data_IF_532315274277
#
_entry.id   IF_532315274277
#
_cell.length_a   1.000
_cell.length_b   1.000
_cell.length_c   1.000
_cell.angle_alpha   90.00
_cell.angle_beta   90.00
_cell.angle_gamma   90.00
#
_symmetry.space_group_name_H-M   'P 1'
#
loop_
_entity.id
_entity.type
_entity.pdbx_description
1 polymer ?
#
# COMPACT_ATOMS: atom_id res chain seq x y z
N UNK A 1 -16.15 -8.75 16.68
CA UNK A 1 -15.14 -8.77 15.82
C UNK A 1 -13.88 -8.08 16.48
N UNK A 2 -12.83 -8.79 16.52
CA UNK A 2 -11.07 -8.01 16.77
C UNK A 2 -11.54 -6.24 15.50
N UNK A 3 -11.00 -5.65 16.45
CA UNK A 3 -11.01 -3.79 15.96
C UNK A 3 -9.82 -3.85 15.33
N UNK A 4 -9.47 -3.32 14.47
CA UNK A 4 -9.24 -2.60 13.29
C UNK A 4 -7.50 -2.55 14.47
N UNK A 5 -6.25 -2.16 13.95
CA UNK A 5 -5.45 -1.32 14.90
C UNK A 5 -5.86 0.10 14.33
N UNK A 6 -5.54 1.01 15.59
CA UNK A 6 -5.85 2.50 15.52
C UNK A 6 -5.20 2.91 13.79
N UNK A 7 -3.95 2.69 13.77
CA UNK A 7 -2.96 2.97 12.18
C UNK A 7 -3.97 2.88 11.18
N UNK A 8 -4.52 2.05 11.11
CA UNK A 8 -5.63 1.62 9.52
C UNK A 8 -6.78 2.54 9.95
N UNK A 9 -7.56 2.43 10.99
CA UNK A 9 -8.70 3.35 11.32
C UNK A 9 -8.01 5.18 10.98
N UNK A 10 -6.87 5.41 11.59
CA UNK A 10 -6.68 6.61 11.65
C UNK A 10 -6.23 6.88 9.66
N UNK A 11 -5.64 6.07 9.19
CA UNK A 11 -5.64 6.34 7.83
C UNK A 11 -6.61 5.96 6.85
N UNK A 12 -7.41 5.46 7.08
CA UNK A 12 -8.77 4.95 6.23
C UNK A 12 -9.73 7.16 6.65
N UNK A 13 -9.39 7.48 7.76
CA UNK A 13 -10.05 8.55 8.38
C UNK A 13 -9.21 10.03 7.02
N UNK A 14 -7.60 9.65 7.32
CA UNK A 14 -6.94 10.48 6.25
C UNK A 14 -7.09 10.01 4.71
N UNK A 15 -7.29 9.89 4.41
CA UNK A 15 -7.33 9.05 2.88
C UNK A 15 -9.02 9.49 2.46
N UNK A 16 -9.73 10.08 3.51
CA UNK A 16 -11.26 10.51 3.10
C UNK A 16 -10.72 12.58 3.15
N UNK A 17 -9.51 13.06 3.82
CA UNK A 17 -9.81 14.05 3.56
C UNK A 17 -8.77 14.54 2.38
N UNK A 18 -8.76 14.20 1.20
CA UNK A 18 -8.01 14.86 -0.25
C UNK A 18 -6.97 15.06 0.48
N UNK A 19 -5.87 14.97 1.51
CA UNK A 19 -4.58 15.55 2.16
C UNK A 19 -3.77 14.48 1.46
N UNK A 20 -3.90 13.44 1.97
CA UNK A 20 -3.32 12.19 1.81
C UNK A 20 -2.54 11.44 0.69
N UNK A 21 -2.81 11.52 -0.06
CA UNK A 21 -2.46 11.38 -1.48
C UNK A 21 -1.87 12.38 -2.68
N UNK A 22 -1.13 13.77 -1.82
CA UNK A 22 -1.06 14.46 -2.58
C UNK A 22 0.12 14.65 -3.22
N UNK A 23 1.25 14.31 -2.29
CA UNK A 23 2.46 14.49 -2.43
C UNK A 23 3.22 14.05 -1.64
N UNK A 24 4.43 13.40 -1.04
CA UNK A 24 5.21 12.87 -0.85
C UNK A 24 5.71 12.99 0.34
N UNK A 25 5.53 14.37 0.91
CA UNK A 25 5.76 14.88 2.09
C UNK A 25 4.45 14.45 2.80
N UNK A 26 3.38 15.00 2.05
CA UNK A 26 2.44 15.25 3.08
C UNK A 26 2.00 13.10 2.76
N UNK A 27 1.75 12.63 2.05
CA UNK A 27 1.58 10.98 2.66
C UNK A 27 2.62 10.57 4.03
N UNK A 28 3.80 10.93 3.49
CA UNK A 28 4.75 10.26 4.71
C UNK A 28 4.43 10.94 6.25
N UNK A 29 3.84 11.99 5.64
CA UNK A 29 3.28 12.99 7.12
C UNK A 29 2.02 12.14 7.54
N UNK A 30 1.15 11.77 7.09
CA UNK A 30 -0.08 11.30 7.49
C UNK A 30 0.11 10.38 7.84
N UNK A 31 0.98 9.13 6.96
CA UNK A 31 1.63 8.00 7.67
C UNK A 31 2.05 7.53 9.16
N UNK A 32 2.97 8.71 9.56
CA UNK A 32 3.65 8.61 10.14
C UNK A 32 2.95 9.63 11.90
N UNK A 33 1.41 9.89 11.23
CA UNK A 33 0.45 10.92 12.37
C UNK A 33 -0.53 9.70 12.72
N UNK A 34 -0.80 9.30 11.67
CA UNK A 34 -1.69 7.61 11.77
C UNK A 34 -1.23 6.63 12.54
N UNK A 35 0.58 6.93 12.90
CA UNK A 35 1.43 5.72 13.55
C UNK A 35 1.90 4.33 13.38
N UNK A 36 2.46 5.23 11.58
CA UNK A 36 2.92 4.20 10.64
C UNK A 36 4.32 4.65 10.59
N UNK A 37 5.47 3.56 11.82
CA UNK A 37 6.79 3.41 11.08
C UNK A 37 7.44 3.73 10.37
N UNK A 38 8.33 4.30 9.26
CA UNK A 38 9.26 3.88 8.12
C UNK A 38 9.74 2.88 8.85
N UNK A 39 10.28 2.43 7.31
CA UNK A 39 11.48 0.97 7.33
C UNK A 39 12.62 1.72 6.56
N UNK A 40 13.61 0.88 6.04
CA UNK A 40 14.68 1.09 5.36
C UNK A 40 14.59 1.18 4.01
N UNK A 41 13.21 0.47 3.27
CA UNK A 41 12.82 0.33 2.22
C UNK A 41 12.07 1.47 1.88
N UNK A 42 12.65 2.11 0.09
CA UNK A 42 11.62 3.36 0.04
C UNK A 42 10.31 3.01 -0.12
N UNK A 43 9.04 4.13 0.57
CA UNK A 43 7.94 3.92 0.43
C UNK A 43 7.18 2.82 1.68
N UNK A 44 7.97 2.06 2.56
CA UNK A 44 7.42 0.83 3.54
C UNK A 44 7.36 1.42 4.84
N UNK A 45 6.37 1.04 4.99
CA UNK A 45 5.96 1.15 6.81
C UNK A 45 5.38 -0.25 7.25
N UNK A 46 5.59 0.30 8.53
CA UNK A 46 4.82 -1.03 9.18
C UNK A 46 3.93 -0.30 10.81
N UNK A 47 2.87 -1.18 11.01
CA UNK A 47 2.56 -0.79 12.50
C UNK A 47 1.91 -2.03 12.53
N UNK A 48 1.84 -2.14 14.23
CA UNK A 48 1.10 -3.66 14.64
C UNK A 48 0.85 -4.98 14.10
N UNK A 49 1.78 -5.65 13.12
CA UNK A 49 1.94 -6.53 12.31
C UNK A 49 1.30 -6.71 10.80
N UNK A 50 1.14 -5.14 10.80
CA UNK A 50 0.60 -4.59 8.88
C UNK A 50 1.65 -3.87 8.52
N UNK A 51 1.85 -4.19 7.26
CA UNK A 51 2.55 -3.31 6.40
C UNK A 51 2.28 -2.56 5.54
N UNK A 52 3.12 -1.27 5.07
CA UNK A 52 2.36 -0.11 3.77
C UNK A 52 3.24 -0.21 3.18
N UNK A 53 2.74 -0.17 1.19
CA UNK A 53 3.93 -0.04 0.68
C UNK A 53 3.16 1.33 -0.01
N UNK A 54 3.90 2.24 -0.09
CA UNK A 54 3.19 3.43 -1.00
C UNK A 54 4.64 3.70 -2.12
N UNK A 55 3.91 4.85 -2.96
CA UNK A 55 4.52 5.34 -4.08
C UNK A 55 4.06 6.52 -3.95
N UNK A 56 4.73 7.82 -4.09
CA UNK A 56 5.02 9.19 -3.96
C UNK A 56 4.79 9.36 -5.73
N UNK A 57 4.84 8.72 -6.81
CA UNK A 57 4.65 9.09 -8.09
C UNK A 57 3.62 8.09 -8.65
N UNK A 58 2.34 8.87 -8.81
CA UNK A 58 0.89 8.51 -8.68
C UNK A 58 0.51 7.90 -7.06
N UNK A 59 0.56 9.09 -6.58
CA UNK A 59 0.32 8.98 -5.00
C UNK A 59 -0.31 7.77 -4.74
N UNK A 60 0.30 6.24 -4.31
CA UNK A 60 -1.20 4.88 -3.79
C UNK A 60 -0.76 4.74 -2.53
N UNK A 61 -0.63 4.25 -2.09
CA UNK A 61 -0.55 3.27 -0.42
C UNK A 61 -1.70 2.41 -0.93
N UNK A 62 -0.79 0.28 -0.45
CA UNK A 62 -1.53 -0.65 -0.57
C UNK A 62 -0.99 -1.19 0.98
N UNK A 63 -1.97 -1.24 1.95
CA UNK A 63 -1.59 -1.75 3.44
C UNK A 63 -2.02 -3.38 3.06
N UNK A 64 -1.34 -4.36 3.89
CA UNK A 64 -1.05 -5.29 4.15
C UNK A 64 -1.15 -6.34 5.13
N UNK A 65 -1.84 -6.80 4.99
CA UNK A 65 -1.94 -8.14 6.56
C UNK A 65 -1.93 -9.59 6.45
N UNK A 66 -0.85 -10.36 6.69
CA UNK A 66 -1.26 -11.70 6.66
C UNK A 66 -1.42 -12.21 7.88
N UNK A 67 -2.06 -13.60 7.95
CA UNK A 67 -2.33 -14.43 8.89
C UNK A 67 -3.07 -15.63 8.52
N UNK A 68 -3.47 -16.43 9.22
CA UNK A 68 -4.76 -17.35 9.07
C UNK A 68 -5.98 -16.43 8.46
N UNK A 69 -6.60 -18.07 7.46
CA UNK A 69 -7.88 -17.29 7.22
C UNK A 69 -9.24 -16.95 8.23
N UNK A 70 -9.03 -17.22 9.26
CA UNK A 70 -9.76 -16.85 10.17
C UNK A 70 -9.81 -14.91 10.53
N UNK A 71 -8.45 -14.57 10.45
CA UNK A 71 -7.91 -13.52 11.11
C UNK A 71 -7.80 -12.64 10.10
N UNK A 72 -7.53 -12.96 8.86
CA UNK A 72 -7.58 -12.25 7.51
C UNK A 72 -9.22 -11.80 6.60
N UNK A 73 -9.96 -12.65 7.05
CA UNK A 73 -11.67 -12.62 6.88
C UNK A 73 -12.49 -11.52 8.14
N UNK A 74 -11.46 -11.52 9.24
CA UNK A 74 -12.56 -11.04 10.17
C UNK A 74 -11.46 -9.15 10.11
N UNK A 75 -10.52 -9.29 9.54
CA UNK A 75 -9.79 -8.09 9.37
C UNK A 75 -10.72 -7.14 8.14
N UNK A 76 -10.76 -8.33 7.13
CA UNK A 76 -11.17 -7.72 5.74
C UNK A 76 -12.66 -7.44 6.09
N UNK A 77 -13.57 -7.95 7.00
CA UNK A 77 -15.17 -7.61 7.36
C UNK A 77 -15.01 -6.00 8.23
N UNK A 78 -13.81 -5.73 8.98
CA UNK A 78 -13.64 -4.68 10.08
C UNK A 78 -13.26 -3.63 9.01
N UNK A 79 -12.51 -3.61 8.19
CA UNK A 79 -12.17 -2.52 7.10
C UNK A 79 -13.36 -2.95 6.12
N UNK A 80 -14.03 -3.45 5.29
CA UNK A 80 -15.34 -2.97 5.19
C UNK A 80 -16.28 -2.48 5.60
N UNK A 81 -16.37 -2.78 6.95
CA UNK A 81 -17.49 -2.25 8.27
C UNK A 81 -17.17 -0.69 8.59
N UNK A 82 -15.89 -0.33 8.54
CA UNK A 82 -15.78 1.23 8.70
C UNK A 82 -15.40 2.03 7.49
N UNK A 83 -15.64 1.43 6.33
CA UNK A 83 -15.56 2.41 5.03
C UNK A 83 -17.01 2.34 4.77
N UNK A 84 -18.06 1.09 5.66
CA UNK A 84 -19.48 1.30 5.30
C UNK A 84 -20.34 1.92 6.17
N UNK A 85 -19.55 3.23 7.16
CA UNK A 85 -19.99 3.66 7.82
C UNK A 85 -19.74 5.26 7.47
N UNK A 86 -20.93 6.06 7.53
CA UNK A 86 -21.13 7.28 7.19
C UNK A 86 -21.30 7.63 5.82
N UNK A 87 -21.05 8.82 5.53
CA UNK A 87 -21.45 9.38 4.13
C UNK A 87 -20.42 9.75 3.25
N UNK A 88 -19.07 9.07 3.73
CA UNK A 88 -17.77 9.31 3.23
C UNK A 88 -17.56 8.66 1.82
N UNK A 89 -17.97 7.04 2.03
CA UNK A 89 -17.78 6.05 1.10
C UNK A 89 -18.58 6.02 0.68
N UNK A 90 -18.73 5.87 -0.82
CA UNK A 90 -19.87 5.42 -1.47
C UNK A 90 -19.23 3.95 -2.34
N UNK A 91 -19.98 3.16 -2.15
CA UNK A 91 -19.57 1.51 -2.01
C UNK A 91 -19.78 1.22 -3.73
N UNK A 92 -19.19 1.41 -4.72
CA UNK A 92 -19.00 0.54 -6.20
C UNK A 92 -19.41 -0.50 -6.53
N UNK A 93 -20.08 -1.21 -7.55
CA UNK A 93 -20.48 -1.91 -7.72
C UNK A 93 -19.01 -3.19 -8.08
N UNK A 94 -19.03 -4.06 -7.48
CA UNK A 94 -18.20 -5.07 -7.88
C UNK A 94 -18.68 -6.62 -8.70
N UNK A 95 -17.98 -6.75 -9.61
CA UNK A 95 -18.55 -8.07 -10.64
C UNK A 95 -19.04 -9.30 -9.61
N UNK A 96 -18.56 -9.45 -7.98
CA UNK A 96 -18.60 -10.55 -7.37
C UNK A 96 -19.40 -10.45 -6.68
N UNK A 97 -19.95 -11.24 -5.23
CA UNK A 97 -20.62 -11.66 -4.26
C UNK A 97 -20.26 -10.29 -3.48
N UNK A 98 -20.77 -9.66 -2.77
CA UNK A 98 -21.12 -9.08 -1.36
C UNK A 98 -20.87 -10.06 -0.55
N UNK A 99 -18.87 -9.78 0.14
CA UNK A 99 -18.78 -10.71 1.32
C UNK A 99 -18.86 -9.85 2.30
N UNK A 100 -18.75 -8.48 2.44
CA UNK A 100 -18.91 -7.74 3.77
C UNK A 100 -19.99 -8.14 4.68
N UNK A 101 -20.96 -8.44 3.67
CA UNK A 101 -22.50 -9.05 4.80
C UNK A 101 -22.09 -10.38 5.36
N UNK A 102 -21.16 -11.00 5.23
CA UNK A 102 -21.02 -12.49 5.59
C UNK A 102 -20.66 -12.66 7.07
N UNK A 103 -20.64 -13.83 7.63
CA UNK A 103 -19.79 -14.09 8.65
C UNK A 103 -18.32 -14.56 8.41
N UNK A 104 -17.42 -13.96 9.36
CA UNK A 104 -15.92 -14.87 9.35
C UNK A 104 -16.28 -16.44 8.93
N UNK A 105 -17.53 -17.07 9.88
CA UNK A 105 -17.32 -18.74 9.12
C UNK A 105 -18.66 -18.92 8.25
N UNK A 106 -18.31 -18.07 7.49
CA UNK A 106 -19.56 -18.28 6.36
C UNK A 106 -18.88 -19.05 5.27
N UNK A 107 -19.56 -20.20 5.29
CA UNK A 107 -19.18 -21.26 4.05
C UNK A 107 -18.54 -20.88 2.79
N UNK A 108 -19.44 -19.90 2.62
CA UNK A 108 -19.18 -19.21 0.94
C UNK A 108 -17.85 -18.92 0.59
N UNK A 109 -17.08 -18.57 1.86
CA UNK A 109 -15.61 -18.21 1.70
C UNK A 109 -14.72 -19.19 0.98
N UNK A 110 -15.51 -20.15 1.17
CA UNK A 110 -14.82 -21.66 0.74
C UNK A 110 -15.28 -22.30 -0.54
N UNK A 111 -16.49 -21.46 -1.08
CA UNK A 111 -17.55 -21.77 -2.33
C UNK A 111 -16.72 -21.58 -3.45
N UNK A 112 -15.94 -20.81 -3.54
CA UNK A 112 -15.02 -20.09 -4.94
C UNK A 112 -13.87 -20.00 -4.84
N UNK A 113 -13.22 -19.88 -5.74
CA UNK A 113 -11.49 -20.61 -5.65
C UNK A 113 -10.62 -19.39 -5.85
N UNK A 114 -11.40 -18.20 -6.28
CA UNK A 114 -11.30 -16.41 -5.80
C UNK A 114 -12.52 -15.95 -5.70
N UNK A 115 -12.07 -14.82 -4.58
CA UNK A 115 -13.17 -13.99 -4.02
C UNK A 115 -12.97 -12.69 -4.62
N UNK A 116 -13.89 -12.14 -5.24
CA UNK A 116 -13.89 -10.58 -6.12
C UNK A 116 -13.59 -9.42 -4.78
N UNK A 117 -12.78 -9.08 -5.10
CA UNK A 117 -12.62 -7.44 -3.84
C UNK A 117 -14.00 -6.76 -4.09
N UNK A 118 -13.57 -5.82 -2.86
CA UNK A 118 -14.90 -4.89 -2.80
C UNK A 118 -14.14 -3.29 -2.95
N UNK A 119 -14.97 -2.65 -3.93
CA UNK A 119 -14.59 -0.98 -4.05
C UNK A 119 -15.31 -0.19 -3.48
N UNK A 120 -14.62 0.89 -2.77
CA UNK A 120 -15.76 2.51 -2.40
C UNK A 120 -14.72 3.59 -3.29
N UNK A 121 -15.42 3.90 -3.30
CA UNK A 121 -15.27 5.67 -4.39
C UNK A 121 -15.58 7.17 -2.97
N UNK A 122 -14.91 7.79 -2.70
CA UNK A 122 -14.86 8.86 -2.16
C UNK A 122 -13.57 10.06 -2.25
N UNK A 123 -14.15 11.12 -2.09
CA UNK A 123 -13.10 12.73 -2.42
C UNK A 123 -11.91 12.27 -2.94
N UNK A 124 -11.85 11.74 -3.99
CA UNK A 124 -11.37 11.72 -5.63
C UNK A 124 -10.31 10.42 -5.06
N UNK A 125 -10.60 9.62 -4.26
CA UNK A 125 -10.28 8.06 -4.15
C UNK A 125 -10.63 7.06 -4.12
N UNK A 126 -10.18 5.93 -4.90
CA UNK A 126 -10.30 4.86 -4.86
C UNK A 126 -9.90 4.09 -3.85
N UNK A 127 -11.22 3.15 -3.49
CA UNK A 127 -10.33 2.15 -2.18
C UNK A 127 -11.11 0.65 -2.27
N UNK A 128 -9.59 -0.18 -2.81
CA UNK A 128 -10.03 -1.68 -3.08
C UNK A 128 -9.29 -2.48 -2.31
N UNK A 129 -10.35 -3.43 -1.92
CA UNK A 129 -10.12 -4.33 -0.83
C UNK A 129 -10.24 -6.17 -1.65
N UNK A 130 -8.98 -6.49 -1.11
CA UNK A 130 -9.07 -8.02 -1.82
C UNK A 130 -8.66 -8.96 -0.16
N UNK A 131 -9.00 -10.07 -0.72
CA UNK A 131 -8.72 -11.27 0.23
C UNK A 131 -8.63 -12.45 -0.46
N UNK A 132 -7.18 -12.88 -0.15
CA UNK A 132 -7.04 -14.22 -0.52
C UNK A 132 -6.42 -15.68 0.31
N UNK A 133 -7.11 -16.67 0.32
CA UNK A 133 -6.95 -17.47 0.98
C UNK A 133 -5.15 -18.01 0.75
N UNK A 134 -4.93 -18.70 2.13
CA UNK A 134 -3.61 -19.65 1.70
C UNK A 134 -3.34 -19.90 0.56
N UNK A 135 -2.43 -20.08 -0.22
CA UNK A 135 -2.24 -20.10 -1.63
C UNK A 135 -0.69 -21.30 -1.80
N UNK A 136 -0.91 -22.44 -2.22
CA UNK A 136 0.33 -23.18 -2.80
C UNK A 136 1.34 -22.54 -3.45
N UNK A 137 2.65 -22.19 -2.98
CA UNK A 137 3.32 -21.86 -3.72
C UNK A 137 5.18 -22.27 -3.67
N UNK A 138 4.82 -23.29 -4.75
CA UNK A 138 6.34 -24.38 -4.67
C UNK A 138 5.87 -25.36 -3.56
N UNK A 139 6.89 -25.34 -2.98
CA UNK A 139 7.49 -25.91 -1.81
C UNK A 139 6.74 -25.58 -0.42
N UNK A 140 6.14 -24.49 -0.68
CA UNK A 140 5.42 -24.48 0.52
C UNK A 140 4.50 -23.52 0.44
N UNK A 141 3.54 -23.01 1.70
CA UNK A 141 2.04 -22.12 1.39
C UNK A 141 2.29 -20.79 1.92
N UNK A 142 2.12 -19.82 0.58
CA UNK A 142 2.00 -18.64 1.08
C UNK A 142 0.52 -18.02 2.18
N UNK A 143 0.97 -17.32 3.11
CA UNK A 143 -0.16 -17.48 3.82
C UNK A 143 -1.79 -16.61 3.21
N UNK A 144 -2.62 -16.63 4.59
CA UNK A 144 -3.80 -15.80 3.67
C UNK A 144 -3.27 -14.51 4.16
N UNK A 145 -4.00 -13.90 3.02
CA UNK A 145 -3.74 -12.31 2.72
C UNK A 145 -4.79 -11.52 2.54
N UNK A 146 -4.40 -10.54 3.22
CA UNK A 146 -5.74 -9.08 3.15
C UNK A 146 -4.52 -8.19 2.33
N UNK A 147 -4.97 -7.84 1.36
CA UNK A 147 -4.44 -6.43 0.86
C UNK A 147 -5.80 -5.19 0.63
N UNK A 148 -5.24 -3.69 0.97
CA UNK A 148 -6.35 -2.77 1.29
C UNK A 148 -5.81 -1.93 0.45
N UNK A 149 -6.01 -1.16 -1.28
CA UNK A 149 -5.46 -0.63 -1.92
C UNK A 149 -6.38 1.02 -2.11
N UNK A 150 -5.32 2.07 -1.77
CA UNK A 150 -5.78 3.33 -1.83
C UNK A 150 -5.34 3.86 -3.17
N UNK A 151 -5.80 4.62 -4.03
CA UNK A 151 -5.38 5.03 -5.38
C UNK A 151 -6.30 6.33 -5.53
N UNK A 152 -5.74 7.52 -6.03
CA UNK A 152 -6.43 8.65 -6.64
C UNK A 152 -7.42 8.27 -8.10
N UNK A 153 -8.60 8.58 -8.17
CA UNK A 153 -9.49 8.45 -9.27
C UNK A 153 -9.38 8.96 -9.99
N UNK A 154 -8.23 10.23 -10.50
CA UNK A 154 -7.52 10.89 -11.63
C UNK A 154 -6.06 9.88 -12.13
N UNK A 155 -5.57 8.71 -11.18
CA UNK A 155 -4.77 8.43 -11.97
C UNK A 155 -5.00 7.42 -12.87
N UNK A 156 -4.49 7.17 -13.89
CA UNK A 156 -4.44 6.24 -15.20
C UNK A 156 -4.01 5.09 -14.88
N UNK A 157 -4.94 4.19 -15.31
CA UNK A 157 -4.83 2.38 -14.84
C UNK A 157 -3.52 1.79 -15.04
N UNK A 158 -2.20 2.15 -16.21
CA UNK A 158 -1.25 2.02 -16.81
C UNK A 158 -0.24 2.96 -15.69
N UNK A 159 -0.69 3.85 -14.94
CA UNK A 159 0.13 4.41 -13.98
C UNK A 159 0.62 5.86 -14.60
N UNK A 160 1.53 6.62 -14.02
CA UNK A 160 2.10 7.77 -14.57
C UNK A 160 3.68 7.54 -15.50
N UNK A 161 3.25 8.08 -16.07
CA UNK A 161 4.60 7.70 -17.08
C UNK A 161 6.07 8.64 -16.27
N UNK A 162 6.89 7.60 -16.54
CA UNK A 162 8.19 8.07 -15.86
C UNK A 162 8.65 9.45 -16.29
N UNK A 163 9.05 10.67 -15.37
CA UNK A 163 9.99 11.86 -15.38
C UNK A 163 11.22 12.12 -15.20
N UNK A 164 12.38 11.89 -15.75
CA UNK A 164 13.68 11.74 -15.90
C UNK A 164 13.77 13.35 -15.27
N UNK A 165 13.08 14.14 -15.73
CA UNK A 165 13.52 15.66 -15.24
C UNK A 165 13.34 15.62 -14.18
N UNK A 166 11.99 15.25 -13.33
CA UNK A 166 11.22 15.21 -12.23
C UNK A 166 12.17 14.69 -11.45
N UNK A 167 13.04 13.33 -11.88
CA UNK A 167 13.66 12.50 -10.86
C UNK A 167 15.01 13.50 -10.28
N UNK A 168 15.48 13.94 -11.78
CA UNK A 168 17.08 14.85 -11.53
C UNK A 168 16.73 16.05 -10.42
N UNK A 169 15.72 16.65 -10.62
CA UNK A 169 15.02 17.41 -9.81
C UNK A 169 14.87 17.26 -8.35
N UNK A 170 14.27 16.20 -8.35
CA UNK A 170 14.08 15.71 -6.73
C UNK A 170 15.46 15.31 -6.02
N UNK A 171 16.31 14.74 -6.97
CA UNK A 171 17.77 14.48 -6.76
C UNK A 171 18.85 15.66 -6.20
N UNK A 172 18.25 16.69 -6.79
CA UNK A 172 19.32 18.07 -6.63
C UNK A 172 18.77 18.86 -5.51
N UNK A 173 17.22 19.08 -5.31
CA UNK A 173 16.54 20.21 -4.74
C UNK A 173 15.42 19.58 -3.96
N UNK A 174 14.91 18.14 -3.58
CA UNK A 174 14.00 17.49 -2.80
C UNK A 174 13.73 17.46 -1.39
N UNK A 175 13.06 16.75 -1.01
CA UNK A 175 13.07 16.88 0.42
C UNK A 175 13.74 15.45 0.46
N UNK A 176 14.02 15.39 1.79
CA UNK A 176 14.63 13.83 2.00
C UNK A 176 13.25 12.96 1.92
N UNK A 177 12.28 13.54 2.21
CA UNK A 177 11.33 12.19 1.95
C UNK A 177 10.94 11.95 0.37
N UNK A 178 11.12 12.54 -0.26
CA UNK A 178 11.06 12.95 -2.19
C UNK A 178 12.35 12.30 -2.56
N UNK A 179 13.73 12.20 -2.05
CA UNK A 179 14.74 11.21 -2.16
C UNK A 179 14.73 9.79 -1.68
N UNK A 180 14.17 9.93 -0.33
CA UNK A 180 13.85 8.64 -0.03
C UNK A 180 12.81 7.75 -0.60
N UNK A 181 11.72 8.30 -1.18
CA UNK A 181 10.76 7.43 -2.39
C UNK A 181 11.79 7.74 -3.65
N UNK A 182 12.17 8.63 -3.85
CA UNK A 182 12.75 8.09 -5.44
C UNK A 182 13.87 6.74 -5.40
N UNK A 183 14.42 6.51 -4.35
CA UNK A 183 15.01 5.29 -4.04
C UNK A 183 14.39 4.45 -5.29
N UNK A 184 12.74 3.97 -4.56
CA UNK A 184 12.29 2.85 -4.80
C UNK A 184 11.72 3.27 -6.17
N UNK A 185 11.94 4.32 -7.38
CA UNK A 185 11.14 4.12 -8.77
C UNK A 185 11.58 3.45 -9.12
N UNK A 186 10.27 2.89 -10.30
CA UNK A 186 10.72 1.59 -10.86
C UNK A 186 10.90 2.46 -11.98
N UNK A 187 12.11 1.29 -12.62
CA UNK A 187 13.24 1.58 -13.25
C UNK A 187 14.41 3.13 -13.32
N UNK A 188 14.29 3.67 -12.13
CA UNK A 188 15.46 4.33 -11.53
C UNK A 188 16.78 3.93 -12.41
N UNK A 189 17.78 4.74 -12.57
CA UNK A 189 18.76 4.70 -13.76
C UNK A 189 19.82 4.45 -12.20
N UNK A 190 20.73 3.48 -12.93
CA UNK A 190 22.04 3.27 -11.64
C UNK A 190 22.60 4.06 -11.57
N UNK A 191 22.74 5.13 -12.39
CA UNK A 191 23.60 6.78 -11.93
C UNK A 191 22.82 7.65 -11.14
N UNK A 192 21.64 7.60 -11.02
CA UNK A 192 20.64 8.44 -9.77
C UNK A 192 20.67 7.32 -8.52
N UNK A 193 20.78 6.41 -8.67
CA UNK A 193 20.35 5.45 -7.51
C UNK A 193 22.05 5.40 -6.36
N UNK A 194 23.31 5.02 -7.73
CA UNK A 194 24.30 5.36 -7.17
C UNK A 194 24.65 6.79 -6.31
N UNK A 195 24.15 7.97 -6.62
CA UNK A 195 24.07 9.27 -6.38
C UNK A 195 23.40 9.33 -5.00
N UNK A 196 22.46 8.46 -4.94
CA UNK A 196 21.54 8.36 -3.56
C UNK A 196 22.07 7.75 -2.38
N UNK A 197 23.00 6.76 -2.67
CA UNK A 197 24.19 5.89 -1.77
C UNK A 197 25.17 6.60 -1.14
N UNK A 198 25.10 8.00 -2.00
CA UNK A 198 25.84 9.04 -1.48
C UNK A 198 25.19 10.87 -1.08
N UNK A 199 23.99 10.22 -0.67
CA UNK A 199 23.40 11.20 -0.15
C UNK A 199 23.60 11.70 1.12
N UNK A 200 23.66 12.85 1.65
CA UNK A 200 23.92 13.34 2.77
C UNK A 200 22.79 12.90 4.09
N UNK A 201 21.55 12.61 4.09
CA UNK A 201 21.14 12.15 4.89
C UNK A 201 20.94 10.72 5.07
N UNK A 202 21.35 10.08 6.34
CA UNK A 202 21.44 8.49 6.28
C UNK A 202 20.26 7.62 6.19
N UNK A 203 19.28 8.02 6.12
CA UNK A 203 18.03 7.36 5.64
C UNK A 203 17.69 7.17 4.35
N UNK A 204 17.90 8.13 3.41
CA UNK A 204 17.98 7.75 2.09
C UNK A 204 19.34 6.72 1.21
N UNK A 205 20.28 7.28 2.45
CA UNK A 205 21.75 6.24 1.96
C UNK A 205 21.21 4.68 2.14
N UNK A 206 20.77 4.33 3.59
CA UNK A 206 20.43 3.13 4.20
C UNK A 206 19.02 2.48 2.98
N UNK A 207 18.62 3.27 2.71
CA UNK A 207 16.99 3.02 1.72
C UNK A 207 17.87 2.95 0.18
N UNK A 208 19.10 3.23 -0.16
CA UNK A 208 19.69 3.09 -1.65
C UNK A 208 20.58 1.83 -2.09
N UNK A 209 21.13 1.50 -0.44
CA UNK A 209 21.61 0.40 -0.10
C UNK A 209 21.53 -1.01 -0.69
N UNK A 210 19.55 -0.53 0.72
CA UNK A 210 18.83 -1.85 0.55
C UNK A 210 18.32 -2.23 -0.84
N UNK A 211 17.60 -1.30 -1.77
CA UNK A 211 17.55 -0.66 -3.54
C UNK A 211 18.78 -1.51 -4.26
N UNK A 212 19.30 -1.58 -4.14
CA UNK A 212 20.78 -1.82 -4.83
C UNK A 212 21.07 -3.45 -4.04
N UNK A 213 21.11 -3.91 -3.17
CA UNK A 213 20.95 -5.44 -2.22
C UNK A 213 19.59 -6.15 -3.30
N UNK A 214 18.60 -5.34 -3.01
CA UNK A 214 17.12 -6.29 -3.89
C UNK A 214 17.25 -6.29 -5.32
N UNK A 215 17.83 -5.11 -6.25
CA UNK A 215 18.18 -5.63 -7.51
C UNK A 215 18.86 -6.55 -7.86
N UNK A 216 20.29 -6.64 -7.15
CA UNK A 216 21.53 -7.56 -7.56
C UNK A 216 20.86 -8.88 -7.09
N UNK A 217 19.89 -8.98 -6.13
CA UNK A 217 19.62 -10.45 -5.48
C UNK A 217 18.11 -10.88 -6.55
N UNK A 218 17.77 -10.13 -6.90
CA UNK A 218 17.04 -10.32 -8.11
C UNK A 218 17.29 -10.16 -9.64
N UNK A 219 18.39 -11.12 -9.66
CA UNK A 219 18.51 -12.19 -11.02
C UNK A 219 17.74 -13.19 -10.66
N UNK A 220 16.44 -13.14 -10.77
CA UNK A 220 15.37 -14.40 -11.02
C UNK A 220 14.43 -14.03 -10.15
N UNK A 221 13.29 -13.92 -11.11
CA UNK A 221 11.76 -13.47 -11.45
C UNK A 221 11.83 -12.48 -11.86
N UNK A 222 10.88 -12.45 -13.08
CA UNK A 222 9.79 -13.27 -13.36
C UNK A 222 9.96 -13.58 -15.22
#
# INVERSE_FOLDING_TARGET
MPALPDAVTALLDAADADALLRDADALAEGLAEAGWAPEVESGRFSADGWDVLSSAWAPSLSVFFDGDAREVRAAALAVAGALGTGDAWEKVDSDGPDWSMWSVDDKRWHAVDEIDGLQWRGHGVVVSLFTAPETPAGGSTLPAHLQLALERDDTPAEGLVRDDARDRRILEDGSVVERWYLVGAPDLPDELLTSLEDDPDPRVRAAALSERTMRRGGIGSV
#
